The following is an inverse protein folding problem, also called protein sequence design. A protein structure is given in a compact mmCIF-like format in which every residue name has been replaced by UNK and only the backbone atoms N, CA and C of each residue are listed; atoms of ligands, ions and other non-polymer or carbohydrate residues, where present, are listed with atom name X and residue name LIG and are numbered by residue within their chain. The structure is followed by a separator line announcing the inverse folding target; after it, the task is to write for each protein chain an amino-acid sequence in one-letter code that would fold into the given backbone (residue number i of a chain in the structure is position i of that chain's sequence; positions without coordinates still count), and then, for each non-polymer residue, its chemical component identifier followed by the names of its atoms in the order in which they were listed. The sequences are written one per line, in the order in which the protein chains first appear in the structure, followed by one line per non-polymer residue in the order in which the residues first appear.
data_IF_389438614216
#
_entry.id   IF_389438614216
#
_cell.length_a   1.000
_cell.length_b   1.000
_cell.length_c   1.000
_cell.angle_alpha   90.00
_cell.angle_beta   90.00
_cell.angle_gamma   90.00
#
_symmetry.space_group_name_H-M   'P 1'
#
loop_
_entity.id
_entity.type
_entity.pdbx_description
1 polymer ?
#
# COMPACT_ATOMS: atom_id res chain seq x y z
N UNK A 1 -22.30 3.68 -13.20
CA UNK A 1 -20.76 3.69 -13.79
C UNK A 1 -19.70 2.99 -12.63
N UNK A 2 -18.71 2.28 -13.60
CA UNK A 2 -18.21 1.62 -12.85
C UNK A 2 -16.36 2.41 -12.83
N UNK A 3 -15.65 1.58 -11.55
CA UNK A 3 -14.23 1.72 -11.60
C UNK A 3 -13.41 0.84 -12.02
N UNK A 4 -11.94 1.41 -12.30
CA UNK A 4 -11.16 0.52 -12.53
C UNK A 4 -10.80 -0.06 -11.66
N UNK A 5 -10.69 -1.62 -11.61
CA UNK A 5 -10.09 -2.29 -10.83
C UNK A 5 -8.44 -2.07 -10.21
N UNK A 6 -7.73 -1.13 -11.34
CA UNK A 6 -6.49 -0.91 -10.66
C UNK A 6 -6.27 0.77 -10.36
N UNK A 7 -6.55 1.57 -10.85
CA UNK A 7 -6.60 3.05 -10.64
C UNK A 7 -7.70 3.65 -9.83
N UNK A 8 -8.87 2.80 -9.58
CA UNK A 8 -9.93 3.44 -9.17
C UNK A 8 -10.68 4.52 -9.76
N UNK A 9 -9.88 5.14 -11.35
CA UNK A 9 -10.98 6.10 -11.65
C UNK A 9 -12.35 5.16 -12.79
N UNK A 10 -13.16 6.25 -12.88
CA UNK A 10 -14.41 6.16 -13.80
C UNK A 10 -13.91 5.17 -15.00
N UNK A 11 -14.99 4.19 -15.60
CA UNK A 11 -14.77 3.42 -16.70
C UNK A 11 -16.28 3.35 -17.27
N UNK A 12 -15.73 2.82 -18.37
CA UNK A 12 -17.65 2.22 -18.96
C UNK A 12 -18.01 0.83 -18.56
N UNK A 13 -19.10 0.98 -18.42
CA UNK A 13 -20.00 0.02 -18.01
C UNK A 13 -19.57 -1.19 -18.08
N UNK A 14 -18.93 -1.34 -19.37
CA UNK A 14 -18.72 -2.29 -20.33
C UNK A 14 -17.40 -3.14 -19.66
N UNK A 15 -16.64 -2.25 -19.23
CA UNK A 15 -15.05 -2.77 -19.09
C UNK A 15 -14.23 -2.48 -17.71
N UNK A 16 -13.63 -3.53 -17.27
CA UNK A 16 -13.08 -3.66 -15.98
C UNK A 16 -11.45 -2.94 -15.83
N UNK A 17 -11.18 -2.62 -16.46
CA UNK A 17 -9.77 -2.13 -16.60
C UNK A 17 -9.53 -1.16 -17.98
N UNK A 18 -8.97 -0.07 -17.52
CA UNK A 18 -8.34 1.02 -18.66
C UNK A 18 -7.40 -0.14 -19.39
N UNK A 19 -7.23 0.32 -20.64
CA UNK A 19 -6.44 -0.32 -21.50
C UNK A 19 -4.84 0.20 -20.92
N UNK A 20 -4.41 1.30 -20.71
CA UNK A 20 -3.39 2.05 -19.86
C UNK A 20 -2.85 1.13 -18.64
N UNK A 21 -3.52 1.08 -17.74
CA UNK A 21 -3.40 0.08 -16.43
C UNK A 21 -3.12 -1.17 -16.33
N UNK A 22 -3.73 -1.53 -17.54
CA UNK A 22 -3.23 -3.04 -18.31
C UNK A 22 -1.84 -3.01 -18.67
N UNK A 23 -1.38 -2.22 -19.27
CA UNK A 23 -0.28 -1.92 -20.57
C UNK A 23 1.06 -1.44 -18.97
N UNK A 24 0.67 -0.35 -18.30
CA UNK A 24 1.69 -0.16 -16.90
C UNK A 24 1.87 -1.51 -15.77
N UNK A 25 0.62 -2.49 -15.55
CA UNK A 25 0.72 -3.28 -14.50
C UNK A 25 1.64 -4.13 -15.53
N UNK A 26 1.06 -4.62 -16.48
CA UNK A 26 1.03 -6.11 -17.00
C UNK A 26 2.42 -6.25 -18.27
N UNK A 27 2.18 -5.01 -19.14
CA UNK A 27 3.04 -4.44 -20.05
C UNK A 27 2.00 -5.17 -21.33
N UNK A 28 0.74 -5.07 -20.98
CA UNK A 28 -0.15 -6.33 -22.38
C UNK A 28 -1.40 -5.30 -22.33
N UNK A 29 -2.73 -5.81 -23.23
CA UNK A 29 -3.66 -4.56 -23.47
C UNK A 29 -4.84 -6.17 -22.82
N UNK A 30 -4.74 -6.88 -22.61
CA UNK A 30 -5.44 -7.80 -22.19
C UNK A 30 -5.75 -8.21 -20.58
N UNK A 31 -6.48 -8.83 -20.33
CA UNK A 31 -6.58 -9.05 -18.34
C UNK A 31 -5.85 -10.76 -18.48
N UNK A 32 -4.80 -10.64 -18.07
CA UNK A 32 -4.32 -12.00 -17.88
C UNK A 32 -4.87 -12.92 -16.86
N UNK A 33 -5.45 -14.29 -17.14
CA UNK A 33 -6.06 -15.29 -16.12
C UNK A 33 -4.78 -15.86 -15.39
N UNK A 34 -5.50 -16.03 -14.08
CA UNK A 34 -5.31 -16.56 -12.83
C UNK A 34 -5.83 -18.35 -12.70
N UNK A 35 -5.08 -19.20 -13.49
CA UNK A 35 -6.05 -20.96 -12.98
C UNK A 35 -5.65 -21.42 -12.16
N UNK A 36 -5.86 -21.05 -10.37
CA UNK A 36 -5.69 -21.42 -9.42
C UNK A 36 -7.11 -20.46 -8.61
N UNK A 37 -7.53 -21.33 -7.66
CA UNK A 37 -8.75 -20.92 -6.64
C UNK A 37 -7.93 -20.50 -5.56
N UNK A 38 -8.76 -20.04 -4.67
CA UNK A 38 -8.44 -19.01 -3.29
C UNK A 38 -7.70 -20.93 -2.69
N UNK A 39 -8.03 -21.84 -2.46
CA UNK A 39 -8.05 -22.69 -1.61
C UNK A 39 -6.03 -22.98 -2.26
N UNK A 40 -6.27 -23.68 -3.44
CA UNK A 40 -4.62 -23.59 -4.25
C UNK A 40 -3.92 -22.67 -3.52
N UNK A 41 -4.49 -21.38 -4.22
CA UNK A 41 -3.01 -20.51 -3.70
C UNK A 41 -2.37 -20.72 -2.58
N UNK A 42 -3.73 -20.77 -1.33
CA UNK A 42 -3.22 -20.51 0.16
C UNK A 42 -2.33 -21.58 0.30
N UNK A 43 -2.76 -23.06 -0.22
CA UNK A 43 -1.75 -24.26 -0.14
C UNK A 43 0.06 -23.81 -0.73
N UNK A 44 0.15 -23.37 -1.61
CA UNK A 44 1.34 -22.75 -2.49
C UNK A 44 1.84 -21.79 -1.75
N UNK A 45 1.03 -20.75 -1.47
CA UNK A 45 2.16 -19.80 -0.38
C UNK A 45 2.18 -20.39 0.92
N UNK A 46 1.99 -21.83 1.56
CA UNK A 46 2.41 -21.86 2.85
C UNK A 46 3.40 -22.74 2.33
N UNK A 47 3.59 -23.78 1.34
CA UNK A 47 4.65 -24.33 0.92
C UNK A 47 6.03 -23.37 0.49
N UNK A 48 5.68 -22.47 -0.13
CA UNK A 48 6.65 -21.15 -0.65
C UNK A 48 7.34 -20.90 0.46
N UNK A 49 6.60 -20.70 1.74
CA UNK A 49 6.84 -19.35 2.64
C UNK A 49 7.63 -19.88 3.90
N UNK A 50 7.80 -21.38 3.96
CA UNK A 50 8.31 -22.16 5.44
C UNK A 50 7.31 -21.76 6.34
N UNK A 51 7.75 -22.45 7.26
CA UNK A 51 7.19 -21.95 8.57
C UNK A 51 6.79 -20.82 9.39
N UNK A 52 4.71 -20.20 8.98
CA UNK A 52 5.15 -18.95 9.22
C UNK A 52 5.39 -18.00 9.93
N UNK A 53 5.71 -16.63 10.00
CA UNK A 53 5.95 -15.85 11.25
C UNK A 53 4.66 -14.60 11.31
N UNK A 54 4.84 -15.41 12.35
CA UNK A 54 3.91 -14.02 13.10
C UNK A 54 3.35 -12.73 12.45
N UNK A 55 4.43 -11.90 11.85
CA UNK A 55 3.97 -10.85 11.14
C UNK A 55 3.41 -10.94 9.23
N UNK A 56 2.92 -12.12 9.50
CA UNK A 56 2.92 -12.78 7.92
C UNK A 56 1.28 -13.34 7.98
N UNK A 57 0.58 -12.87 7.91
CA UNK A 57 -0.85 -13.65 8.65
C UNK A 57 -1.59 -13.64 6.74
N UNK A 58 -1.47 -12.89 6.00
CA UNK A 58 -1.56 -13.24 4.53
C UNK A 58 -0.67 -13.31 3.96
N UNK A 59 -1.06 -15.04 3.13
CA UNK A 59 -0.16 -15.31 2.00
C UNK A 59 0.00 -14.80 1.04
N UNK A 60 1.34 -14.92 0.41
CA UNK A 60 1.88 -14.10 -0.78
C UNK A 60 2.45 -14.68 -1.51
N UNK A 61 2.17 -14.61 -2.69
CA UNK A 61 2.86 -15.69 -3.91
C UNK A 61 3.66 -14.68 -5.11
N UNK A 62 4.63 -14.92 -5.79
CA UNK A 62 5.45 -14.40 -6.58
C UNK A 62 4.98 -14.76 -7.77
N UNK A 63 4.50 -14.02 -8.37
CA UNK A 63 3.97 -13.99 -10.02
C UNK A 63 4.65 -13.95 -10.92
N UNK A 64 4.71 -14.39 -11.97
CA UNK A 64 4.99 -14.22 -13.80
C UNK A 64 3.97 -14.22 -13.86
N UNK A 65 3.99 -13.00 -15.29
CA UNK A 65 3.43 -13.34 -16.39
C UNK A 65 4.18 -14.04 -17.67
N UNK A 66 3.14 -15.16 -18.17
CA UNK A 66 3.47 -15.98 -19.29
C UNK A 66 2.58 -15.35 -19.96
N UNK A 67 3.69 -14.75 -21.47
CA UNK A 67 2.90 -13.90 -22.34
C UNK A 67 2.45 -14.92 -23.63
N UNK A 68 2.67 -16.02 -23.87
CA UNK A 68 2.32 -17.18 -24.64
C UNK A 68 0.90 -17.64 -24.07
N UNK A 69 1.30 -17.94 -23.16
CA UNK A 69 -0.18 -18.93 -22.41
C UNK A 69 -1.48 -17.74 -22.11
N UNK A 70 -1.01 -16.41 -21.67
CA UNK A 70 -1.58 -15.10 -20.90
C UNK A 70 -1.93 -15.25 -19.56
N UNK A 71 -1.24 -16.14 -19.20
CA UNK A 71 -1.67 -16.75 -17.65
C UNK A 71 -0.42 -16.24 -16.72
N UNK A 72 -0.95 -15.96 -15.43
CA UNK A 72 -0.32 -15.42 -14.12
C UNK A 72 -0.25 -17.32 -13.40
N UNK A 73 1.49 -17.33 -13.29
CA UNK A 73 2.00 -18.25 -12.57
C UNK A 73 2.40 -18.27 -11.72
N UNK A 74 2.67 -18.95 -10.76
CA UNK A 74 3.30 -18.52 -9.67
C UNK A 74 4.85 -19.27 -9.86
N UNK A 75 5.88 -18.83 -9.16
CA UNK A 75 7.12 -19.04 -9.27
C UNK A 75 8.58 -18.96 -7.99
N UNK A 76 9.03 -19.38 -8.23
CA UNK A 76 10.05 -19.47 -7.01
C UNK A 76 10.86 -18.55 -7.19
N UNK A 77 11.38 -17.87 -8.47
CA UNK A 77 12.20 -16.92 -8.87
C UNK A 77 11.92 -16.27 -9.93
N UNK A 78 12.31 -15.07 -10.02
CA UNK A 78 12.39 -14.17 -11.03
C UNK A 78 10.95 -13.64 -11.07
N UNK A 79 10.14 -13.98 -10.03
CA UNK A 79 8.32 -13.24 -10.14
C UNK A 79 8.78 -12.16 -10.53
N UNK A 80 7.56 -11.36 -11.35
CA UNK A 80 7.49 -9.68 -11.37
C UNK A 80 6.45 -9.03 -10.77
N UNK A 81 5.39 -9.84 -9.92
CA UNK A 81 4.29 -9.46 -9.32
C UNK A 81 3.92 -10.38 -7.68
N UNK A 82 3.82 -9.72 -7.07
CA UNK A 82 3.16 -9.93 -5.83
C UNK A 82 1.68 -10.52 -5.90
N UNK A 83 1.61 -11.55 -5.22
CA UNK A 83 -0.16 -11.75 -5.29
C UNK A 83 -0.62 -12.10 -4.14
N UNK A 84 -1.49 -11.28 -3.44
CA UNK A 84 -2.43 -11.38 -1.98
C UNK A 84 -3.68 -11.83 -2.33
N UNK A 85 -3.93 -13.31 -1.44
CA UNK A 85 -5.13 -13.43 -2.35
C UNK A 85 -6.07 -13.22 -0.87
N UNK A 86 -6.95 -13.20 -0.70
CA UNK A 86 -8.45 -13.23 0.79
C UNK A 86 -7.67 -14.11 1.58
N UNK A 87 -7.54 -13.39 2.67
CA UNK A 87 -6.96 -13.58 4.15
C UNK A 87 -8.01 -14.39 5.27
N UNK A 88 -8.51 -15.68 5.33
CA UNK A 88 -8.74 -15.89 6.64
C UNK A 88 -10.16 -15.03 7.18
N UNK A 89 -10.09 -14.68 8.35
CA UNK A 89 -11.18 -13.70 8.74
C UNK A 89 -11.30 -12.83 8.64
N UNK A 90 -10.06 -11.96 7.39
CA UNK A 90 -10.02 -10.49 7.44
C UNK A 90 -11.32 -10.73 5.68
N UNK A 91 -12.50 -10.03 5.90
CA UNK A 91 -13.40 -9.97 4.54
C UNK A 91 -13.08 -8.89 3.87
N UNK A 92 -12.98 -8.98 2.67
CA UNK A 92 -12.52 -8.27 1.75
C UNK A 92 -11.52 -7.09 1.52
N UNK A 93 -10.19 -8.00 2.24
CA UNK A 93 -9.06 -7.60 2.38
C UNK A 93 -8.32 -7.21 1.16
N UNK A 94 -7.93 -7.93 -0.13
CA UNK A 94 -7.45 -7.79 -1.27
C UNK A 94 -8.39 -6.60 -1.92
N UNK A 95 -10.01 -6.73 -1.59
CA UNK A 95 -10.72 -5.02 -1.94
C UNK A 95 -10.06 -3.84 -1.05
N UNK A 96 -10.08 -4.13 0.13
CA UNK A 96 -9.89 -3.11 0.62
C UNK A 96 -8.29 -2.52 0.74
N UNK A 97 -7.56 -3.06 0.17
CA UNK A 97 -6.20 -3.00 0.26
C UNK A 97 -5.37 -2.31 -1.85
N UNK A 98 -6.31 -2.88 -2.73
CA UNK A 98 -6.80 -2.80 -3.90
C UNK A 98 -7.31 -1.01 -3.51
N UNK A 99 -8.29 -0.50 -3.24
CA UNK A 99 -9.06 1.06 -2.76
C UNK A 99 -8.05 1.58 -2.23
N UNK A 100 -6.96 1.53 -1.28
CA UNK A 100 -6.31 2.49 -0.31
C UNK A 100 -5.34 2.40 -1.39
N UNK A 101 -4.81 1.62 -2.03
CA UNK A 101 -3.70 2.09 -3.16
C UNK A 101 -4.15 2.59 -4.26
N UNK A 102 -5.27 2.42 -4.72
CA UNK A 102 -5.88 2.89 -5.82
C UNK A 102 -6.48 4.62 -5.30
N UNK A 103 -6.70 5.23 -4.07
CA UNK A 103 -6.82 6.42 -3.59
C UNK A 103 -5.59 7.37 -3.48
N UNK A 104 -4.65 6.00 -2.98
CA UNK A 104 -2.92 6.70 -2.90
C UNK A 104 -2.60 7.22 -4.16
N UNK A 105 -2.52 6.79 -5.11
CA UNK A 105 -2.32 6.98 -6.69
C UNK A 105 -2.90 8.67 -7.12
N UNK A 106 -4.87 8.03 -6.92
CA UNK A 106 -5.51 9.36 -7.36
C UNK A 106 -5.07 10.94 -6.66
N UNK A 107 -4.58 10.55 -5.00
CA UNK A 107 -3.57 12.30 -4.45
C UNK A 107 -2.45 12.27 -4.35
N UNK A 108 -1.90 11.33 -5.51
CA UNK A 108 -0.17 11.88 -5.70
C UNK A 108 0.99 11.16 -4.95
N UNK A 109 0.70 10.15 -4.38
CA UNK A 109 1.36 9.32 -4.00
C UNK A 109 2.14 8.29 -4.79
N UNK A 110 3.57 8.19 -4.71
CA UNK A 110 4.42 7.40 -5.55
C UNK A 110 3.82 6.08 -5.52
N UNK A 111 3.14 5.10 -6.18
CA UNK A 111 2.94 3.42 -6.59
C UNK A 111 2.97 2.96 -7.27
N UNK A 112 3.57 1.59 -6.86
CA UNK A 112 3.82 0.91 -8.02
C UNK A 112 2.61 0.62 -8.48
N UNK A 113 2.29 0.01 -9.82
CA UNK A 113 1.30 -0.74 -10.57
C UNK A 113 0.74 -1.89 -9.48
N UNK A 114 -0.83 -1.83 -9.87
CA UNK A 114 -1.19 -2.60 -9.07
C UNK A 114 -3.23 -2.96 -9.76
N UNK A 115 -3.40 -4.15 -9.36
CA UNK A 115 -5.25 -4.24 -9.53
C UNK A 115 -5.39 -5.52 -8.89
N UNK A 116 -6.68 -5.19 -8.12
CA UNK A 116 -7.29 -6.28 -7.81
C UNK A 116 -7.88 -7.55 -9.42
N UNK A 117 -7.89 -8.57 -9.18
CA UNK A 117 -7.76 -9.68 -10.18
C UNK A 117 -8.76 -10.98 -9.64
N UNK A 118 -9.57 -11.58 -10.39
CA UNK A 118 -11.15 -12.55 -10.27
C UNK A 118 -9.78 -14.16 -9.91
N UNK A 119 -9.91 -15.02 -9.63
CA UNK A 119 -9.26 -16.04 -9.30
C UNK A 119 -10.14 -16.98 -9.83
N UNK A 120 -10.05 -18.32 -9.89
CA UNK A 120 -10.65 -19.66 -10.64
C UNK A 120 -11.89 -19.64 -10.28
N UNK A 121 -12.31 -19.55 -8.79
CA UNK A 121 -13.03 -19.91 -8.48
C UNK A 121 -14.43 -18.55 -8.21
N UNK A 122 -13.66 -17.00 -8.93
CA UNK A 122 -14.47 -15.87 -8.61
C UNK A 122 -14.25 -14.88 -7.43
N UNK A 123 -13.17 -16.09 -6.43
CA UNK A 123 -12.74 -14.73 -5.61
C UNK A 123 -11.89 -13.78 -5.49
N UNK A 124 -11.62 -12.93 -4.86
CA UNK A 124 -10.76 -11.51 -5.33
C UNK A 124 -9.03 -12.15 -4.42
N UNK A 125 -8.01 -11.46 -5.21
CA UNK A 125 -6.54 -11.04 -5.03
C UNK A 125 -6.16 -10.07 -5.51
N UNK A 126 -5.23 -9.56 -4.43
CA UNK A 126 -4.82 -8.18 -4.87
C UNK A 126 -3.38 -8.53 -5.59
N UNK A 127 -2.56 -7.85 -6.63
CA UNK A 127 -1.93 -8.13 -7.46
C UNK A 127 -0.72 -6.55 -7.24
N UNK A 128 0.22 -6.78 -7.36
CA UNK A 128 1.12 -5.58 -7.28
C UNK A 128 2.38 -5.87 -8.03
N UNK A 129 2.46 -5.46 -8.51
CA UNK A 129 4.11 -4.85 -9.53
C UNK A 129 5.13 -5.21 -8.33
N UNK A 130 6.41 -5.79 -9.07
CA UNK A 130 7.27 -5.82 -7.97
C UNK A 130 8.18 -4.36 -8.18
N UNK A 131 8.24 -3.35 -7.50
CA UNK A 131 9.26 -2.21 -8.15
C UNK A 131 11.05 -2.31 -7.52
N UNK A 132 11.06 -3.73 -6.78
CA UNK A 132 12.24 -3.93 -6.91
C UNK A 132 13.37 -4.92 -7.95
N UNK A 133 12.35 -4.80 -8.85
CA UNK A 133 12.89 -5.55 -10.24
C UNK A 133 12.51 -4.35 -11.32
N UNK A 134 14.02 -4.36 -12.32
CA UNK A 134 14.70 -3.75 -13.26
C UNK A 134 14.78 -4.31 -14.21
N UNK A 135 14.55 -4.34 -15.51
CA UNK A 135 14.59 -5.34 -16.47
C UNK A 135 15.53 -6.35 -16.26
N UNK A 136 14.39 -7.43 -15.46
CA UNK A 136 15.04 -8.61 -15.20
C UNK A 136 16.08 -8.28 -13.98
N UNK A 137 16.95 -7.57 -13.76
CA UNK A 137 17.29 -7.50 -12.54
C UNK A 137 16.47 -7.05 -11.11
N UNK A 138 17.58 -7.65 -9.74
CA UNK A 138 17.24 -7.03 -8.48
C UNK A 138 17.56 -5.45 -8.35
N UNK A 139 16.64 -5.00 -7.67
CA UNK A 139 17.44 -3.83 -7.07
C UNK A 139 17.05 -4.37 -5.41
N UNK A 140 18.05 -3.59 -5.06
CA UNK A 140 18.52 -4.03 -3.62
C UNK A 140 17.17 -2.92 -2.94
N UNK A 141 16.90 -3.35 -1.86
CA UNK A 141 15.59 -2.89 -0.82
C UNK A 141 15.90 -3.39 0.34
N UNK A 142 15.94 -2.22 1.40
CA UNK A 142 16.01 -2.38 2.74
C UNK A 142 14.87 -1.77 2.74
N UNK A 143 13.97 -2.64 4.33
CA UNK A 143 13.16 -1.87 5.39
C UNK A 143 13.76 -0.88 6.05
N UNK A 144 12.49 -0.18 6.99
CA UNK A 144 13.63 0.80 7.83
C UNK A 144 13.50 -0.11 9.41
N UNK A 145 13.17 -1.55 9.02
CA UNK A 145 13.84 -2.52 10.62
C UNK A 145 15.42 -2.65 10.60
N UNK A 146 15.37 -2.86 9.28
CA UNK A 146 16.76 -3.43 8.43
C UNK A 146 17.89 -1.60 8.64
N UNK A 147 17.20 -0.92 8.28
CA UNK A 147 18.46 0.36 7.96
C UNK A 147 18.50 0.77 9.31
N UNK A 148 17.87 0.57 10.35
CA UNK A 148 17.83 0.69 11.68
C UNK A 148 18.74 -0.01 12.52
N UNK A 149 18.61 -1.61 11.86
CA UNK A 149 19.63 -2.50 12.75
C UNK A 149 18.26 -2.63 13.87
N UNK A 150 17.20 -2.75 12.97
CA UNK A 150 16.51 -3.35 14.68
C UNK A 150 15.67 -4.79 13.83
N UNK A 151 15.47 -5.69 14.80
CA UNK A 151 14.98 -6.90 15.02
C UNK A 151 13.65 -6.70 14.36
N UNK A 152 13.00 -8.15 13.78
CA UNK A 152 11.67 -8.25 13.18
C UNK A 152 10.35 -7.85 14.55
N UNK A 153 10.88 -8.38 15.41
CA UNK A 153 10.57 -7.84 16.76
C UNK A 153 9.86 -6.59 16.81
N UNK A 154 10.86 -5.75 16.39
CA UNK A 154 10.83 -4.22 16.99
C UNK A 154 10.15 -3.28 15.61
N UNK A 155 9.47 -4.29 14.82
CA UNK A 155 8.83 -3.70 13.63
C UNK A 155 7.62 -2.42 14.31
N UNK A 156 7.25 -2.09 15.66
CA UNK A 156 6.64 -1.02 16.11
C UNK A 156 7.38 -0.19 16.50
N UNK A 157 8.37 -0.16 17.54
CA UNK A 157 9.47 0.01 17.75
C UNK A 157 10.32 1.06 17.33
N UNK A 158 9.61 2.05 16.75
CA UNK A 158 9.66 3.46 16.32
C UNK A 158 9.34 4.45 15.89
N UNK A 159 9.91 6.08 15.25
CA UNK A 159 9.10 6.75 15.15
C UNK A 159 9.27 7.28 13.91
N UNK A 160 8.21 8.36 12.75
CA UNK A 160 8.67 9.01 12.28
C UNK A 160 9.68 9.49 12.02
N UNK A 161 10.21 10.37 13.29
CA UNK A 161 11.03 11.51 12.87
C UNK A 161 12.70 10.54 13.02
N UNK A 162 12.47 9.29 13.54
CA UNK A 162 13.47 8.40 13.38
C UNK A 162 13.77 7.99 11.41
N UNK A 163 12.49 7.70 10.83
CA UNK A 163 13.15 7.54 9.79
C UNK A 163 12.92 8.87 8.85
N UNK A 164 12.66 9.95 9.13
CA UNK A 164 13.08 11.47 8.93
C UNK A 164 14.48 11.47 8.83
N UNK A 165 14.95 11.24 10.32
CA UNK A 165 16.34 11.24 10.23
C UNK A 165 17.20 10.76 9.64
N UNK A 166 16.47 9.57 9.50
CA UNK A 166 17.53 8.48 8.58
C UNK A 166 17.76 8.46 7.36
N UNK A 167 16.60 9.24 6.80
CA UNK A 167 16.37 9.93 5.73
C UNK A 167 17.56 10.75 5.04
N UNK A 168 17.55 11.60 5.66
CA UNK A 168 18.35 12.85 5.94
C UNK A 168 19.80 12.60 5.97
N UNK A 169 20.56 11.32 6.58
CA UNK A 169 21.42 10.66 6.64
C UNK A 169 21.64 10.03 5.24
N UNK A 170 20.94 9.26 4.51
CA UNK A 170 21.55 8.51 3.64
C UNK A 170 21.01 8.55 2.25
N UNK A 171 19.78 9.53 2.10
CA UNK A 171 19.08 9.83 1.02
C UNK A 171 19.91 10.59 0.42
N UNK A 172 19.59 10.05 -1.82
CA UNK A 172 20.41 11.14 -2.41
C UNK A 172 19.70 12.79 -2.29
N UNK A 173 18.10 12.79 -2.16
CA UNK A 173 17.10 14.10 -1.69
C UNK A 173 16.02 13.75 -1.23
N UNK A 174 17.03 14.08 0.57
CA UNK A 174 16.70 14.08 1.64
C UNK A 174 15.06 15.08 1.61
N UNK A 175 15.21 16.01 1.48
CA UNK A 175 14.14 16.85 1.49
C UNK A 175 12.27 16.37 0.45
N UNK A 176 12.46 15.89 -0.61
CA UNK A 176 11.64 15.06 -1.19
C UNK A 176 11.37 14.06 -0.84
N UNK A 177 12.13 13.19 0.21
CA UNK A 177 11.97 11.87 0.57
C UNK A 177 11.09 11.76 1.85
N UNK A 178 11.36 12.91 2.66
CA UNK A 178 11.13 13.32 3.60
C UNK A 178 9.67 13.48 3.80
N UNK A 179 9.33 14.62 2.82
CA UNK A 179 8.06 15.03 2.55
C UNK A 179 7.12 13.67 1.89
N UNK A 180 7.66 12.92 1.07
CA UNK A 180 6.88 11.65 0.66
C UNK A 180 6.70 10.70 1.72
N UNK A 181 7.36 10.44 2.98
CA UNK A 181 7.32 9.82 4.63
C UNK A 181 6.16 10.72 5.22
N UNK A 182 6.06 12.19 5.22
CA UNK A 182 4.84 13.00 5.48
C UNK A 182 3.69 12.76 5.06
N UNK A 183 3.89 12.81 3.41
CA UNK A 183 2.16 12.51 2.79
C UNK A 183 1.69 10.89 2.73
N UNK A 184 2.70 9.90 3.21
CA UNK A 184 2.59 8.55 3.17
C UNK A 184 2.12 8.48 4.48
N UNK A 185 2.24 9.28 6.08
CA UNK A 185 1.69 8.65 7.29
C UNK A 185 0.87 9.28 7.42
N UNK A 186 0.18 10.96 6.78
CA UNK A 186 -0.89 11.58 6.87
C UNK A 186 -2.00 10.70 5.80
N UNK A 187 -1.50 10.04 5.13
CA UNK A 187 -2.78 9.38 3.87
C UNK A 187 -3.23 8.29 5.08
N UNK A 188 -2.10 7.15 5.63
CA UNK A 188 -2.52 6.51 6.35
C UNK A 188 -2.91 6.63 7.58
N UNK A 189 -2.90 7.61 8.49
CA UNK A 189 -3.83 8.06 9.33
C UNK A 189 -5.39 8.58 9.10
N UNK A 190 -5.62 9.03 7.93
CA UNK A 190 -6.99 9.76 7.36
C UNK A 190 -7.55 8.41 6.80
N UNK A 191 -7.06 7.00 6.01
CA UNK A 191 -8.00 5.64 5.76
C UNK A 191 -8.20 5.10 7.75
N UNK A 192 -7.34 5.15 8.61
CA UNK A 192 -7.32 4.56 9.65
C UNK A 192 -6.19 3.28 9.72
N UNK A 193 -5.17 3.55 8.95
CA UNK A 193 -3.91 2.47 8.52
C UNK A 193 -2.81 2.34 10.43
N UNK A 194 -3.59 1.31 11.20
CA UNK A 194 -2.96 1.38 11.76
C UNK A 194 -1.71 0.44 12.59
N UNK A 195 -1.78 -0.16 11.45
CA UNK A 195 -0.69 -1.55 11.34
C UNK A 195 0.64 -0.81 10.34
N UNK A 196 1.05 0.49 9.91
CA UNK A 196 1.59 1.02 9.22
C UNK A 196 2.99 1.28 10.28
N UNK A 197 4.23 -0.25 9.99
CA UNK A 197 4.92 0.08 11.00
C UNK A 197 6.12 0.32 10.04
N UNK A 198 7.53 0.01 10.99
CA UNK A 198 8.78 0.60 9.79
C UNK A 198 9.11 -0.51 9.38
N UNK A 199 8.38 -1.58 8.58
CA UNK A 199 8.80 -2.68 7.24
C UNK A 199 7.96 -2.13 6.11
N UNK A 200 6.99 -1.18 6.42
CA UNK A 200 6.04 -0.64 5.42
C UNK A 200 6.74 0.50 4.87
N UNK A 201 7.79 1.23 5.33
CA UNK A 201 9.05 2.21 4.76
C UNK A 201 10.09 1.48 4.13
N UNK A 202 10.27 1.74 2.83
CA UNK A 202 11.82 0.84 2.85
C UNK A 202 12.59 2.31 1.61
N UNK A 203 13.71 1.71 1.60
CA UNK A 203 14.86 2.78 0.39
C UNK A 203 15.07 1.84 -0.52
N UNK A 204 15.26 2.16 -1.66
CA UNK A 204 15.89 1.34 -2.97
C UNK A 204 17.10 2.03 -3.26
N UNK A 205 18.60 1.11 -3.92
CA UNK A 205 19.31 1.66 -4.07
C UNK A 205 19.22 1.48 -5.94
N UNK A 206 18.83 2.37 -6.59
CA UNK A 206 19.10 2.71 -7.94
C UNK A 206 20.28 2.61 -8.43
N UNK A 207 21.50 2.61 -7.90
CA UNK A 207 22.63 2.07 -8.07
C UNK A 207 23.57 1.94 -6.66
N UNK A 208 24.68 1.52 -6.60
CA UNK A 208 25.66 1.09 -5.17
C UNK A 208 25.64 2.26 -4.45
N UNK A 209 25.38 2.92 -4.89
CA UNK A 209 24.99 4.52 -4.22
C UNK A 209 24.12 5.36 -3.64
N UNK A 210 23.23 5.26 -5.19
CA UNK A 210 22.15 6.03 -4.93
C UNK A 210 20.94 5.82 -4.30
N UNK A 211 20.48 5.97 -2.93
CA UNK A 211 19.30 5.85 -2.10
C UNK A 211 18.38 6.64 -2.23
N UNK A 212 17.02 6.35 -2.34
CA UNK A 212 15.76 6.71 -2.53
C UNK A 212 14.70 6.08 -1.47
N UNK A 213 13.34 6.47 -0.90
CA UNK A 213 12.60 6.05 -0.41
C UNK A 213 11.84 5.15 -1.53
N UNK A 214 11.46 3.99 -1.82
CA UNK A 214 10.65 3.58 -2.70
C UNK A 214 9.45 3.77 -2.67
N UNK A 215 8.99 3.45 -3.42
CA UNK A 215 6.98 3.64 -4.08
C UNK A 215 6.19 2.96 -2.57
N UNK A 216 5.09 3.51 -1.90
CA UNK A 216 4.54 3.35 -1.01
C UNK A 216 3.73 1.61 -1.15
N UNK A 217 3.59 1.06 -0.24
CA UNK A 217 3.03 -0.47 -0.73
C UNK A 217 2.73 -0.82 0.78
N UNK A 218 2.18 -1.86 0.43
CA UNK A 218 1.14 -2.72 1.54
C UNK A 218 0.08 -1.54 2.65
N UNK A 219 -0.91 -1.38 1.77
CA UNK A 219 -1.54 0.35 2.28
C UNK A 219 -2.85 -0.53 2.19
N UNK A 220 -3.00 -0.30 3.69
CA UNK A 220 -4.77 -1.21 4.07
C UNK A 220 -5.07 -0.55 5.06
N UNK A 221 -6.17 0.27 5.35
CA UNK A 221 -7.15 0.55 6.34
C UNK A 221 -7.15 -0.54 7.03
N UNK A 222 -6.31 -1.10 7.89
CA UNK A 222 -6.41 -2.16 9.22
C UNK A 222 -7.66 -1.73 10.26
N UNK A 223 -7.82 -0.60 10.46
CA UNK A 223 -9.07 -0.01 11.46
C UNK A 223 -10.53 -0.65 10.74
N UNK A 224 -10.44 -0.72 9.76
CA UNK A 224 -11.59 -1.29 8.92
C UNK A 224 -11.87 -2.56 9.35
N UNK A 225 -10.41 -3.70 9.16
CA UNK A 225 -10.62 -4.71 9.82
C UNK A 225 -10.68 -5.07 11.45
N UNK A 226 -10.10 -4.40 12.18
CA UNK A 226 -9.52 -4.24 13.41
C UNK A 226 -9.96 -3.48 14.17
N UNK A 227 -11.32 -3.22 14.68
CA UNK A 227 -11.77 -2.27 15.58
C UNK A 227 -11.21 -1.75 16.71
N UNK A 228 -10.65 -0.54 16.99
CA UNK A 228 -9.79 -0.38 18.03
C UNK A 228 -8.72 -0.19 18.02
N UNK A 229 -8.15 -0.14 16.74
CA UNK A 229 -6.45 0.08 16.42
C UNK A 229 -6.31 1.29 16.50
N UNK A 230 -4.85 1.37 16.67
CA UNK A 230 -4.12 2.81 17.03
C UNK A 230 -4.05 3.68 16.10
N UNK A 231 -4.64 5.03 16.17
CA UNK A 231 -3.98 6.09 15.05
C UNK A 231 -2.80 5.76 14.15
N UNK A 232 -1.62 5.64 14.72
CA UNK A 232 -0.52 4.77 13.83
C UNK A 232 0.21 3.87 14.54
N UNK A 233 0.84 3.16 13.79
CA UNK A 233 2.03 1.99 14.36
C UNK A 233 3.32 2.01 14.89
N UNK A 234 3.74 3.10 14.45
CA UNK A 234 4.89 3.95 15.08
C UNK A 234 4.30 5.55 15.59
N UNK A 235 4.92 6.08 16.41
CA UNK A 235 4.97 7.56 16.69
C UNK A 235 5.05 8.61 15.96
N UNK A 236 4.63 9.39 16.08
CA UNK A 236 4.61 10.90 15.56
C UNK A 236 4.86 11.88 16.77
N UNK A 237 5.55 12.47 17.24
CA UNK A 237 5.72 13.07 18.24
C UNK A 237 5.54 12.97 19.58
N UNK A 238 6.09 11.44 19.40
CA UNK A 238 6.03 10.12 20.79
C UNK A 238 4.59 10.28 21.31
N UNK A 239 3.47 10.35 20.04
CA UNK A 239 2.30 9.40 20.06
C UNK A 239 1.66 8.57 19.17
N UNK A 240 1.05 8.10 19.09
CA UNK A 240 0.51 6.62 18.45
C UNK A 240 -1.24 6.73 18.21
N UNK A 241 -1.44 7.32 19.28
CA UNK A 241 -2.93 7.57 19.70
C UNK A 241 -3.53 9.10 19.64
N UNK A 242 -4.65 10.02 19.23
CA UNK A 242 -4.87 11.08 19.99
C UNK A 242 -4.01 12.26 18.65
N UNK A 243 -3.66 11.24 17.85
CA UNK A 243 -3.22 12.64 16.34
C UNK A 243 -4.20 13.62 16.33
N UNK A 244 -3.57 15.03 15.91
CA UNK A 244 -4.54 15.82 15.17
C UNK A 244 -3.74 16.54 14.29
N UNK A 245 -4.11 17.97 13.69
CA UNK A 245 -3.38 18.27 12.95
C UNK A 245 -1.75 19.12 13.42
N UNK A 246 -2.20 19.65 15.01
CA UNK A 246 -0.70 20.18 15.19
C UNK A 246 0.29 18.82 15.37
N UNK A 247 -0.06 17.68 15.53
CA UNK A 247 1.14 16.72 15.38
C UNK A 247 1.85 16.45 13.90
N UNK A 248 0.46 16.56 12.83
CA UNK A 248 1.53 16.89 11.83
C UNK A 248 1.68 18.22 11.51
N UNK A 249 1.49 19.11 11.89
CA UNK A 249 2.28 20.50 11.80
C UNK A 249 3.42 20.40 12.70
N UNK A 250 3.53 20.16 13.77
CA UNK A 250 5.12 20.02 14.63
C UNK A 250 5.83 19.26 13.25
N UNK A 251 5.51 17.99 13.06
CA UNK A 251 6.71 17.52 12.48
C UNK A 251 6.90 17.98 10.86
N UNK A 252 5.77 18.67 9.97
CA UNK A 252 6.06 19.61 9.08
C UNK A 252 7.00 20.47 9.28
N UNK A 253 7.19 20.98 10.36
CA UNK A 253 7.99 22.43 10.79
C UNK A 253 9.26 21.81 10.98
N UNK A 254 9.71 20.85 12.11
CA UNK A 254 10.30 20.19 12.14
C UNK A 254 11.60 19.59 10.78
N UNK A 255 10.64 19.07 9.86
CA UNK A 255 11.49 18.80 8.47
C UNK A 255 11.63 19.95 7.66
N UNK A 256 11.22 21.14 7.76
CA UNK A 256 10.93 22.42 6.69
C UNK A 256 10.30 21.86 5.05
N UNK A 257 9.07 21.22 5.86
CA UNK A 257 8.05 20.21 4.85
C UNK A 257 6.81 21.85 4.84
N UNK A 258 6.58 22.29 3.71
CA UNK A 258 5.38 23.38 3.48
C UNK A 258 4.30 22.90 4.31
N UNK A 259 3.49 23.55 5.07
CA UNK A 259 2.14 23.57 5.54
C UNK A 259 1.05 23.26 4.53
N UNK A 260 1.58 23.71 2.80
CA UNK A 260 0.54 23.98 1.99
C UNK A 260 0.29 21.88 1.65
N UNK A 261 1.55 21.42 1.62
CA UNK A 261 1.15 19.68 1.40
C UNK A 261 0.27 19.06 2.15
N UNK A 262 0.06 19.50 3.90
CA UNK A 262 -1.35 18.66 4.44
C UNK A 262 -1.98 19.78 3.54
N UNK A 263 -2.70 20.98 3.76
CA UNK A 263 -3.79 21.33 3.18
C UNK A 263 -4.12 20.89 1.56
N UNK A 264 -3.09 20.59 0.70
CA UNK A 264 -3.35 20.20 -1.00
C UNK A 264 -4.28 18.81 -0.76
N UNK A 265 -3.39 17.80 0.69
CA UNK A 265 -4.03 16.53 0.47
C UNK A 265 -5.36 16.47 1.24
N UNK A 266 -5.23 17.41 2.30
CA UNK A 266 -7.61 17.94 2.68
C UNK A 266 -8.49 17.97 2.01
N UNK A 267 -7.68 18.55 0.86
CA UNK A 267 -8.36 19.23 -0.12
C UNK A 267 -8.80 17.78 -0.95
N UNK A 268 -7.98 16.86 -1.04
CA UNK A 268 -8.30 15.95 -1.49
C UNK A 268 -9.63 14.56 -0.78
N UNK A 269 -10.39 15.06 0.38
CA UNK A 269 -11.53 14.58 1.08
C UNK A 269 -12.42 14.07 0.03
N UNK A 270 -13.25 14.90 -1.00
CA UNK A 270 -13.88 14.51 -1.88
C UNK A 270 -13.36 13.11 -2.46
N UNK A 271 -12.46 13.41 -3.30
CA UNK A 271 -11.88 12.51 -4.25
C UNK A 271 -11.58 10.88 -3.15
N UNK A 272 -11.12 11.12 -1.89
CA UNK A 272 -11.10 9.89 -0.80
C UNK A 272 -12.58 9.39 -0.50
N UNK A 273 -13.48 10.37 -0.56
CA UNK A 273 -14.83 9.76 -0.32
C UNK A 273 -15.87 9.41 -1.74
N UNK A 274 -15.55 9.64 -2.28
CA UNK A 274 -15.84 9.65 -4.30
C UNK A 274 -15.70 7.94 -4.31
N UNK A 275 -14.26 7.65 -4.24
CA UNK A 275 -13.57 6.20 -4.24
C UNK A 275 -13.62 5.38 -3.22
N UNK A 276 -14.14 5.46 -2.23
CA UNK A 276 -14.66 4.51 -1.23
C UNK A 276 -16.75 4.42 -1.79
N UNK A 277 -17.45 5.39 -2.28
CA UNK A 277 -18.66 5.09 -2.47
C UNK A 277 -18.59 3.95 -3.50
N UNK A 278 -17.75 4.60 -4.59
CA UNK A 278 -18.01 3.28 -5.54
C UNK A 278 -17.06 1.90 -6.03
N UNK A 279 -16.58 1.56 -4.83
CA UNK A 279 -15.08 1.01 -4.30
C UNK A 279 -16.12 -0.76 -4.68
N UNK A 280 -15.16 -1.77 -4.77
CA UNK A 280 -15.46 -3.27 -4.93
C UNK A 280 -15.85 -3.50 -3.62
N UNK A 281 -15.68 -2.50 -2.26
CA UNK A 281 -15.80 -3.12 -0.93
C UNK A 281 -17.79 -3.15 -0.82
N UNK A 282 -18.27 -4.26 0.10
CA UNK A 282 -19.81 -4.14 0.20
C UNK A 282 -20.44 -3.12 0.80
N UNK A 283 -21.63 -2.72 0.81
CA UNK A 283 -22.22 -1.58 1.29
C UNK A 283 -21.94 -1.24 2.77
N UNK A 284 -21.96 -2.35 3.54
CA UNK A 284 -21.17 -1.69 4.87
C UNK A 284 -20.01 -1.43 5.44
N UNK A 285 -19.17 -2.40 4.94
CA UNK A 285 -17.27 -1.47 4.72
C UNK A 285 -17.33 -0.56 4.02
N UNK A 286 -18.04 0.40 3.01
CA UNK A 286 -18.29 1.32 2.65
C UNK A 286 -18.32 2.43 3.59
N UNK A 287 -19.66 2.16 4.34
CA UNK A 287 -19.75 2.92 5.43
C UNK A 287 -19.42 3.07 6.71
N UNK A 288 -18.55 2.03 7.13
CA UNK A 288 -17.63 2.10 8.06
C UNK A 288 -16.47 2.98 7.62
N UNK A 289 -15.43 2.33 6.58
CA UNK A 289 -14.80 2.83 5.76
C UNK A 289 -15.02 4.67 5.94
N UNK A 290 -16.00 5.24 5.02
CA UNK A 290 -16.87 6.21 5.30
C UNK A 290 -16.64 7.11 6.71
N UNK A 291 -16.94 6.32 7.57
CA UNK A 291 -16.98 7.02 8.95
C UNK A 291 -15.61 7.07 9.85
N UNK A 292 -14.58 6.30 9.13
CA UNK A 292 -13.27 6.53 9.57
C UNK A 292 -12.62 7.53 9.62
N UNK A 293 -12.65 7.65 7.47
CA UNK A 293 -11.94 8.65 6.95
C UNK A 293 -12.85 10.41 7.80
N UNK A 294 -13.95 10.15 7.19
CA UNK A 294 -14.69 11.47 8.24
C UNK A 294 -14.48 12.24 9.23
N UNK A 295 -14.24 11.03 10.44
CA UNK A 295 -13.79 11.25 11.66
C UNK A 295 -12.24 11.73 11.79
N UNK A 296 -12.10 11.01 10.83
CA UNK A 296 -9.77 11.12 10.67
C UNK A 296 -9.65 12.78 9.93
N UNK A 297 -10.90 13.08 9.22
CA UNK A 297 -10.74 14.42 8.85
C UNK A 297 -10.82 15.53 9.81
N UNK A 298 -12.20 15.43 10.36
CA UNK A 298 -12.53 16.15 11.68
C UNK A 298 -11.67 16.85 12.33
N UNK A 299 -10.33 15.62 12.89
CA UNK A 299 -9.46 15.91 13.65
C UNK A 299 -8.32 16.77 13.20
N UNK A 300 -8.11 16.50 11.63
CA UNK A 300 -7.00 17.40 10.97
C UNK A 300 -7.96 19.10 10.09
N UNK A 301 -8.83 19.29 11.01
CA UNK A 301 -9.53 20.44 10.08
C UNK A 301 -10.32 21.66 12.12
N UNK A 302 -9.99 20.76 12.96
CA UNK A 302 -10.26 21.29 14.23
C UNK A 302 -8.99 22.08 14.47
#
# INVERSE_FOLDING_TARGET
MNRCFSCGNKISENLIFHKKCLKDLFGVSYIPRIELSLNELTIKAQEMAGKLSISGVQAKLSIKLDKKSKKLISVGEGGEYILKPQAGIYEQLPENENLCMAIAGQIGLDIPPHALIKLKDGSSAFIIKRFDRKNGGKINQEDFCQVMGKSKRDKYTGSLEQIANKLNEISQIPGLDIQRVYERALFFFIIGNGDAHLKNYSINYTDMRTVRLSPAYDIVSSKLLIPGEEDCAITINGKKNNLGLRDFFNFSEKYNIPQKITRNLLDKKQIILDSIKDSQLNSDFRKKLTAIVLERFSRLTE
#
